data_IF_328035496832
#
_entry.id   IF_328035496832
#
_cell.length_a   1.000
_cell.length_b   1.000
_cell.length_c   1.000
_cell.angle_alpha   90.00
_cell.angle_beta   90.00
_cell.angle_gamma   90.00
#
_symmetry.space_group_name_H-M   'P 1'
#
loop_
_entity.id
_entity.type
_entity.pdbx_description
1 polymer ?
#
# COMPACT_ATOMS: atom_id res chain seq x y z
N UNK A 1 65.15 -26.05 42.87
CA UNK A 1 65.69 -24.86 42.07
C UNK A 1 63.69 -24.51 42.13
N UNK A 2 63.52 -23.59 42.71
CA UNK A 2 63.09 -22.45 43.45
C UNK A 2 62.91 -21.26 41.96
N UNK A 3 61.66 -20.61 41.58
CA UNK A 3 61.64 -19.37 41.54
C UNK A 3 59.78 -18.84 40.96
N UNK A 4 59.84 -18.71 42.22
CA UNK A 4 59.08 -17.22 42.12
C UNK A 4 58.08 -16.68 40.88
N UNK A 5 56.85 -16.62 41.28
CA UNK A 5 55.98 -14.84 41.39
C UNK A 5 56.25 -13.86 40.36
N UNK A 6 55.04 -13.82 39.82
CA UNK A 6 54.81 -12.69 39.57
C UNK A 6 53.28 -12.51 38.64
N UNK A 7 52.27 -12.01 39.65
CA UNK A 7 50.92 -11.58 39.13
C UNK A 7 50.89 -10.05 38.81
N UNK A 8 50.63 -9.92 37.69
CA UNK A 8 50.09 -8.70 37.03
C UNK A 8 48.94 -8.46 36.30
N UNK A 9 48.26 -7.25 36.97
CA UNK A 9 46.64 -6.61 36.78
C UNK A 9 46.53 -6.11 35.52
N UNK A 10 45.34 -6.44 34.60
CA UNK A 10 45.35 -5.46 33.80
C UNK A 10 43.50 -5.92 33.42
N UNK A 11 42.07 -5.50 34.17
CA UNK A 11 41.58 -3.77 34.03
C UNK A 11 40.43 -4.80 33.04
N UNK A 12 39.39 -4.03 34.26
CA UNK A 12 37.95 -4.52 33.60
C UNK A 12 37.79 -3.21 32.50
N UNK A 13 36.79 -4.04 31.15
CA UNK A 13 36.54 -3.18 30.30
C UNK A 13 34.78 -3.88 30.35
N UNK A 14 33.80 -3.55 31.25
CA UNK A 14 32.78 -3.64 31.11
C UNK A 14 32.44 -3.11 29.86
N UNK A 15 32.40 -3.63 28.53
CA UNK A 15 31.61 -3.11 27.25
C UNK A 15 30.49 -3.10 27.80
N UNK A 16 29.70 -2.53 27.56
CA UNK A 16 28.21 -1.86 27.19
C UNK A 16 27.96 -2.84 26.02
N UNK A 17 27.03 -3.61 25.38
CA UNK A 17 26.83 -4.05 24.45
C UNK A 17 25.33 -3.19 23.90
N UNK A 18 25.56 -2.27 22.96
CA UNK A 18 24.48 -1.57 22.54
C UNK A 18 24.71 -2.84 21.35
N UNK A 19 23.51 -3.93 21.28
CA UNK A 19 23.15 -4.35 20.07
C UNK A 19 22.33 -3.31 19.67
N UNK A 20 23.15 -3.09 18.08
CA UNK A 20 22.44 -1.97 16.99
C UNK A 20 21.38 -2.70 16.22
N UNK A 21 20.31 -2.29 16.94
CA UNK A 21 18.56 -2.88 16.37
C UNK A 21 18.96 -1.93 14.94
N UNK A 22 19.74 -2.57 14.14
CA UNK A 22 19.35 -2.45 12.79
C UNK A 22 18.11 -2.60 12.51
N UNK A 23 17.27 -1.10 11.99
CA UNK A 23 15.80 -1.58 11.41
C UNK A 23 16.12 -1.67 10.03
N UNK A 24 15.76 -3.16 10.01
CA UNK A 24 15.67 -3.38 8.77
C UNK A 24 14.52 -2.73 8.00
N UNK A 25 14.89 -2.13 6.87
CA UNK A 25 13.95 -1.30 5.58
C UNK A 25 13.33 -3.05 5.00
N UNK A 26 12.36 -2.48 5.23
CA UNK A 26 11.60 -3.76 4.70
C UNK A 26 11.73 -3.00 3.32
N UNK A 27 12.40 -4.23 2.28
CA UNK A 27 12.71 -3.52 0.95
C UNK A 27 11.16 -3.43 0.10
N UNK A 28 11.01 -2.28 -0.11
CA UNK A 28 9.62 -1.41 -1.00
C UNK A 28 9.78 -2.18 -2.22
N UNK A 29 8.58 -3.04 -2.46
CA UNK A 29 8.53 -3.10 -3.61
C UNK A 29 7.68 -2.15 -4.73
N UNK A 30 8.53 -2.22 -5.93
CA UNK A 30 8.40 -1.32 -6.45
C UNK A 30 6.60 -1.32 -7.11
N UNK A 31 5.57 -0.66 -6.18
CA UNK A 31 4.19 -1.27 -6.69
C UNK A 31 4.13 -0.27 -8.16
N UNK A 32 3.55 -1.47 -8.90
CA UNK A 32 3.56 -1.59 -10.24
C UNK A 32 1.85 -0.57 -10.49
N UNK A 33 1.63 0.67 -11.03
CA UNK A 33 0.43 0.81 -11.34
C UNK A 33 -0.19 -0.21 -12.59
N UNK A 34 -1.97 -1.04 -12.24
CA UNK A 34 -2.02 -1.78 -12.67
C UNK A 34 -2.79 -0.92 -14.29
N UNK A 35 -3.09 -1.68 -15.45
CA UNK A 35 -4.06 -1.01 -16.30
C UNK A 35 -5.29 -2.29 -16.75
N UNK A 36 -6.53 -1.97 -15.74
CA UNK A 36 -7.51 -2.68 -16.06
C UNK A 36 -8.13 -2.86 -17.56
N UNK A 37 -8.18 -1.73 -17.85
CA UNK A 37 -8.44 -1.60 -19.45
C UNK A 37 -7.72 -2.82 -20.29
N UNK A 38 -6.30 -2.68 -20.34
CA UNK A 38 -6.03 -4.45 -20.72
C UNK A 38 -6.10 -5.65 -20.29
N UNK A 39 -6.87 -6.19 -19.21
CA UNK A 39 -7.24 -6.97 -18.38
C UNK A 39 -6.24 -7.35 -17.02
N UNK A 40 -5.81 -6.18 -16.59
CA UNK A 40 -4.70 -6.77 -16.04
C UNK A 40 -5.48 -6.57 -14.14
N UNK A 41 -4.89 -7.60 -13.16
CA UNK A 41 -5.47 -7.70 -12.32
C UNK A 41 -5.05 -7.18 -10.93
N UNK A 42 -6.51 -6.74 -9.82
CA UNK A 42 -5.96 -5.98 -8.32
C UNK A 42 -4.43 -7.04 -8.06
N UNK A 43 -3.89 -5.80 -7.30
CA UNK A 43 -2.86 -6.82 -6.87
C UNK A 43 -2.83 -7.62 -5.66
N UNK A 44 -2.43 -9.10 -5.87
CA UNK A 44 -3.28 -10.25 -4.83
C UNK A 44 -2.85 -9.33 -3.31
N UNK A 45 -2.29 -8.62 -3.02
CA UNK A 45 -1.21 -8.23 -1.95
C UNK A 45 -2.36 -6.68 -1.53
N UNK A 46 -3.06 -6.30 -2.46
CA UNK A 46 -3.83 -5.22 -2.14
C UNK A 46 -4.55 -5.49 -1.02
N UNK A 47 -4.60 -4.56 0.35
CA UNK A 47 -5.55 -4.95 1.41
C UNK A 47 -6.36 -3.33 1.65
N UNK A 48 -6.69 -2.36 0.74
CA UNK A 48 -7.39 -1.48 0.81
C UNK A 48 -8.01 -1.54 -0.71
N UNK A 49 -9.44 -1.53 -0.39
CA UNK A 49 -10.63 -1.34 -1.47
C UNK A 49 -11.17 -0.24 -0.88
N UNK A 50 -11.94 0.83 -1.51
CA UNK A 50 -12.58 2.02 -1.08
C UNK A 50 -13.93 2.00 -1.63
N UNK A 51 -14.60 3.16 -0.68
CA UNK A 51 -16.22 3.76 -1.13
C UNK A 51 -16.33 4.58 -2.08
N UNK A 52 -17.00 4.55 -3.39
CA UNK A 52 -17.06 5.51 -4.18
C UNK A 52 -18.11 6.42 -3.95
N UNK A 53 -18.39 6.72 -2.30
CA UNK A 53 -19.14 7.69 -2.38
C UNK A 53 -20.46 7.24 -2.69
N UNK A 54 -21.32 8.31 -3.47
CA UNK A 54 -23.17 8.58 -3.23
C UNK A 54 -22.96 7.13 -4.65
N UNK A 55 -22.29 6.69 -5.06
CA UNK A 55 -22.47 5.19 -6.36
C UNK A 55 -23.46 4.62 -5.18
N UNK A 56 -22.51 4.14 -4.11
CA UNK A 56 -22.83 2.87 -3.24
C UNK A 56 -22.43 1.50 -4.01
N UNK A 57 -21.04 1.75 -4.92
CA UNK A 57 -20.23 0.86 -5.14
C UNK A 57 -19.12 1.08 -4.36
N UNK A 58 -18.47 0.22 -4.49
CA UNK A 58 -16.46 0.20 -4.06
C UNK A 58 -15.71 -0.02 -5.31
N UNK A 59 -14.89 0.23 -5.08
CA UNK A 59 -13.17 -0.10 -6.14
C UNK A 59 -12.11 0.00 -5.83
N UNK A 60 -11.12 -0.61 -6.12
CA UNK A 60 -9.88 -0.62 -5.76
C UNK A 60 -9.26 0.40 -7.40
N UNK A 61 -8.59 1.27 -6.57
CA UNK A 61 -7.66 1.94 -7.38
C UNK A 61 -6.01 1.94 -6.67
N UNK A 62 -5.31 1.91 -7.54
CA UNK A 62 -3.45 2.43 -7.38
C UNK A 62 -3.78 2.93 -5.76
N UNK A 63 -2.92 2.40 -4.80
CA UNK A 63 -2.86 3.32 -3.90
C UNK A 63 -1.04 3.34 -3.41
N UNK A 64 -0.18 4.44 -3.51
CA UNK A 64 0.96 4.59 -2.87
C UNK A 64 1.22 4.89 -1.35
N UNK A 65 1.22 4.21 0.03
CA UNK A 65 0.94 4.75 1.19
C UNK A 65 0.05 5.40 1.37
N UNK A 66 -1.46 4.90 1.64
CA UNK A 66 -2.42 5.24 1.58
C UNK A 66 -2.59 6.99 0.46
N UNK A 67 -2.29 6.88 -0.31
CA UNK A 67 -2.31 7.77 -1.51
C UNK A 67 -2.80 7.40 -2.71
N UNK A 68 -4.07 8.17 -3.04
CA UNK A 68 -4.81 7.82 -4.26
C UNK A 68 -4.77 8.55 -5.33
N UNK A 69 -4.27 9.81 -5.08
CA UNK A 69 -3.86 10.64 -6.35
C UNK A 69 -3.00 10.54 -7.49
N UNK A 70 -2.10 9.50 -7.79
CA UNK A 70 -1.81 8.97 -8.86
C UNK A 70 -2.65 8.11 -9.61
N UNK A 71 -4.01 7.42 -9.22
CA UNK A 71 -4.45 6.49 -9.77
C UNK A 71 -5.62 7.22 -10.92
N UNK A 72 -5.63 6.41 -11.79
CA UNK A 72 -6.76 6.89 -13.34
C UNK A 72 -7.11 6.00 -13.56
N UNK A 73 -7.72 5.10 -12.60
CA UNK A 73 -8.10 4.01 -13.10
C UNK A 73 -9.08 3.13 -11.76
N UNK A 74 -10.33 3.07 -11.65
CA UNK A 74 -10.84 2.53 -10.48
C UNK A 74 -11.78 1.19 -10.96
N UNK A 75 -10.87 -0.30 -10.59
CA UNK A 75 -11.93 -1.66 -10.63
C UNK A 75 -12.51 -1.38 -9.47
N UNK A 76 -14.27 -1.62 -9.97
CA UNK A 76 -15.86 -1.72 -9.38
C UNK A 76 -15.36 -3.10 -8.50
N UNK A 77 -15.34 -3.50 -7.37
CA UNK A 77 -15.81 -4.86 -6.55
C UNK A 77 -16.50 -5.22 -6.12
N UNK A 78 -17.48 -4.13 -5.95
CA UNK A 78 -19.02 -4.30 -5.10
C UNK A 78 -19.64 -3.57 -5.93
N UNK A 79 -21.28 -3.69 -6.21
CA UNK A 79 -22.02 -3.00 -6.76
C UNK A 79 -23.31 -3.36 -5.03
N UNK A 80 -23.78 -2.35 -4.49
CA UNK A 80 -25.07 -2.51 -3.61
C UNK A 80 -26.22 -2.72 -4.35
N UNK A 81 -26.57 -3.24 -3.87
CA UNK A 81 -28.55 -3.73 -4.33
C UNK A 81 -29.40 -2.47 -4.18
N UNK A 82 -30.18 -2.13 -5.07
CA UNK A 82 -30.62 -0.86 -4.67
C UNK A 82 -30.09 0.82 -4.43
N UNK A 83 -28.48 0.43 -4.95
CA UNK A 83 -27.57 1.54 -4.66
C UNK A 83 -28.00 2.47 -6.45
N UNK A 84 -27.36 3.85 -6.45
CA UNK A 84 -27.90 4.51 -7.79
C UNK A 84 -26.98 3.83 -8.66
N UNK A 85 -25.72 2.68 -8.51
CA UNK A 85 -25.27 2.16 -9.34
C UNK A 85 -25.78 0.43 -9.61
N UNK A 86 -26.87 0.24 -9.12
CA UNK A 86 -27.60 -0.84 -9.12
C UNK A 86 -27.72 -0.89 -10.72
N UNK A 87 -27.49 -2.08 -11.33
CA UNK A 87 -27.74 -1.90 -12.73
C UNK A 87 -27.32 -1.28 -14.03
N UNK A 88 -26.51 -0.15 -13.12
CA UNK A 88 -25.31 0.75 -13.86
C UNK A 88 -23.98 0.51 -14.24
N UNK A 89 -23.38 -0.15 -13.12
CA UNK A 89 -22.59 -0.53 -12.80
C UNK A 89 -22.27 -1.96 -12.82
N UNK A 90 -21.33 -3.01 -13.29
CA UNK A 90 -20.91 -4.03 -12.87
C UNK A 90 -19.30 -4.53 -11.87
N UNK A 91 -19.62 -5.20 -11.15
CA UNK A 91 -18.26 -5.90 -10.53
C UNK A 91 -17.33 -6.34 -11.81
N UNK A 92 -15.88 -5.81 -12.11
CA UNK A 92 -15.26 -5.54 -13.12
C UNK A 92 -15.27 -4.65 -13.77
N UNK A 93 -15.97 -3.59 -13.95
CA UNK A 93 -15.58 -2.37 -14.75
C UNK A 93 -14.80 -1.47 -14.22
N UNK A 94 -14.03 -0.93 -15.25
CA UNK A 94 -13.13 0.04 -15.49
C UNK A 94 -13.90 1.34 -15.73
N UNK A 95 -13.60 2.17 -14.29
CA UNK A 95 -14.36 3.40 -14.14
C UNK A 95 -12.78 4.37 -14.88
N UNK A 96 -12.60 5.04 -15.73
CA UNK A 96 -11.28 6.04 -16.66
C UNK A 96 -11.62 7.88 -15.71
N UNK A 97 -12.73 7.83 -15.22
CA UNK A 97 -13.20 9.31 -15.22
C UNK A 97 -14.59 9.35 -14.41
N UNK A 98 -14.71 10.62 -14.54
CA UNK A 98 -16.01 11.19 -13.70
C UNK A 98 -16.80 12.51 -15.04
N UNK A 99 -17.97 12.59 -15.21
CA UNK A 99 -18.70 13.98 -15.63
C UNK A 99 -17.96 14.20 -16.66
N UNK A 100 -18.19 12.85 -17.51
CA UNK A 100 -17.58 13.05 -19.21
C UNK A 100 -16.18 13.25 -19.07
N UNK A 101 -15.18 13.72 -18.08
CA UNK A 101 -13.93 13.37 -18.09
C UNK A 101 -12.96 12.67 -17.98
N UNK A 102 -12.07 12.09 -18.05
CA UNK A 102 -10.86 11.19 -17.89
C UNK A 102 -10.31 11.62 -16.19
N UNK A 103 -10.22 11.04 -15.45
CA UNK A 103 -9.49 11.16 -13.87
C UNK A 103 -8.27 12.08 -13.93
N UNK A 104 -7.83 13.21 -13.60
CA UNK A 104 -7.31 14.31 -13.67
C UNK A 104 -5.89 14.13 -12.10
N UNK A 105 -6.55 13.69 -11.41
CA UNK A 105 -6.31 13.60 -10.07
C UNK A 105 -6.78 12.11 -9.46
N UNK A 106 -6.84 12.44 -7.94
CA UNK A 106 -7.56 11.49 -6.60
C UNK A 106 -8.89 11.18 -7.37
N UNK A 107 -8.95 9.94 -7.73
CA UNK A 107 -10.66 9.45 -8.23
C UNK A 107 -11.48 9.72 -6.59
N UNK A 108 -11.25 9.31 -5.99
CA UNK A 108 -12.23 9.37 -4.56
C UNK A 108 -12.85 10.96 -4.15
N UNK A 109 -11.63 12.26 -4.91
CA UNK A 109 -12.16 13.13 -4.73
C UNK A 109 -12.98 14.01 -5.93
N UNK A 110 -12.71 13.43 -7.07
CA UNK A 110 -13.62 13.61 -8.34
C UNK A 110 -14.60 13.04 -8.54
N UNK A 111 -15.17 11.97 -7.80
CA UNK A 111 -16.42 10.91 -7.88
C UNK A 111 -17.23 11.97 -6.75
N UNK A 112 -16.66 12.59 -5.75
CA UNK A 112 -17.96 13.18 -4.52
C UNK A 112 -17.62 12.91 -3.51
#
# INVERSE_FOLDING_TARGET
MINKSLALVCAACFGLGFASSALGASGGKTLTMPDFTKGDAIPADAKHDWNLSPTGARGWMFCDKMVTSDARQVKITTVDKGSPADGVLAVGDVLLGAGGRAFSFDPRTELG
#
